data_IF_573662754201
#
_entry.id   IF_573662754201
#
_cell.length_a   1.000
_cell.length_b   1.000
_cell.length_c   1.000
_cell.angle_alpha   90.00
_cell.angle_beta   90.00
_cell.angle_gamma   90.00
#
_symmetry.space_group_name_H-M   'P 1'
#
loop_
_entity.id
_entity.type
_entity.pdbx_description
1 polymer ?
#
# COMPACT_ATOMS: atom_id res chain seq x y z
N UNK A 1 -1.89 -6.25 -21.22
CA UNK A 1 -2.43 -5.67 -19.39
C UNK A 1 -2.53 -4.33 -19.35
N UNK A 2 -3.47 -3.94 -19.05
CA UNK A 2 -3.68 -2.49 -18.66
C UNK A 2 -2.56 -1.93 -17.21
N UNK A 3 -1.38 -1.28 -17.91
CA UNK A 3 -0.37 -0.98 -16.92
C UNK A 3 -0.50 0.10 -15.88
N UNK A 4 -1.54 0.62 -16.28
CA UNK A 4 -2.12 1.63 -15.09
C UNK A 4 -1.82 1.67 -13.61
N UNK A 5 -1.39 2.96 -13.18
CA UNK A 5 -0.61 2.22 -11.97
C UNK A 5 -2.19 2.87 -10.50
N UNK A 6 -3.02 3.86 -11.70
CA UNK A 6 -4.62 4.06 -10.64
C UNK A 6 -5.09 3.20 -10.83
N UNK A 7 -5.58 2.17 -11.70
CA UNK A 7 -6.40 1.48 -11.78
C UNK A 7 -5.88 0.25 -10.99
N UNK A 8 -4.67 -0.46 -10.52
CA UNK A 8 -4.01 -1.13 -10.09
C UNK A 8 -4.08 -0.38 -7.92
N UNK A 9 -3.79 0.95 -8.03
CA UNK A 9 -4.30 1.20 -6.57
C UNK A 9 -5.55 1.13 -6.27
N UNK A 10 -6.31 1.49 -7.21
CA UNK A 10 -8.18 1.05 -7.30
C UNK A 10 -8.26 0.35 -6.70
N UNK A 11 -7.82 -1.35 -7.21
CA UNK A 11 -8.33 -2.31 -7.01
C UNK A 11 -7.82 -2.84 -5.73
N UNK A 12 -6.35 -2.55 -5.54
CA UNK A 12 -5.86 -2.78 -3.65
C UNK A 12 -6.96 -2.04 -2.82
N UNK A 13 -7.23 -0.55 -2.50
CA UNK A 13 -7.88 0.11 -1.95
C UNK A 13 -9.36 -0.70 -1.73
N UNK A 14 -9.65 -0.90 -3.33
CA UNK A 14 -11.17 -1.75 -2.94
C UNK A 14 -11.43 -3.49 -2.23
N UNK A 15 -10.29 -3.84 -1.85
CA UNK A 15 -10.18 -4.82 -0.65
C UNK A 15 -9.97 -4.42 0.53
N UNK A 16 -10.56 -3.18 1.31
CA UNK A 16 -10.63 -2.70 3.01
C UNK A 16 -11.22 -1.92 2.52
N UNK A 17 -11.96 -1.47 3.48
CA UNK A 17 -12.81 -0.33 4.16
C UNK A 17 -11.91 0.61 4.63
N UNK A 18 -11.66 2.22 4.15
CA UNK A 18 -10.88 3.01 5.01
C UNK A 18 -9.75 2.95 3.91
N UNK A 19 -9.42 2.75 3.21
CA UNK A 19 -7.97 2.78 2.26
C UNK A 19 -8.73 4.15 1.02
N UNK A 20 -7.82 4.76 0.74
CA UNK A 20 -8.07 6.15 0.14
C UNK A 20 -6.64 6.22 -0.65
N UNK A 21 -6.79 6.70 -2.19
CA UNK A 21 -5.61 6.53 -3.48
C UNK A 21 -5.06 7.98 -3.18
N UNK A 22 -4.36 8.15 -3.71
CA UNK A 22 -3.19 9.67 -3.40
C UNK A 22 -2.11 9.84 -4.39
N UNK A 23 -1.54 10.60 -4.74
CA UNK A 23 -0.57 10.69 -5.99
C UNK A 23 0.94 11.68 -5.07
N UNK A 24 1.50 11.18 -5.13
CA UNK A 24 2.95 11.60 -4.71
C UNK A 24 3.19 12.44 -5.75
N UNK A 25 3.62 14.01 -5.05
CA UNK A 25 4.83 15.26 -5.81
C UNK A 25 5.71 15.45 -5.09
N UNK A 26 6.12 15.86 -5.80
CA UNK A 26 8.09 16.51 -5.27
C UNK A 26 9.07 15.47 -5.32
N UNK A 27 10.08 15.50 -4.80
CA UNK A 27 11.35 14.80 -4.43
C UNK A 27 11.93 14.45 -3.19
N UNK A 28 11.26 15.24 -2.07
CA UNK A 28 11.80 14.23 -0.79
C UNK A 28 11.44 13.27 -0.57
N UNK A 29 10.96 12.19 -0.99
CA UNK A 29 10.81 10.89 -0.87
C UNK A 29 11.50 10.09 -2.26
N UNK A 30 12.45 10.80 -2.79
CA UNK A 30 13.60 10.05 -3.60
C UNK A 30 14.37 9.00 -2.80
N UNK A 31 14.86 7.96 -3.57
CA UNK A 31 14.39 7.30 -4.92
C UNK A 31 13.17 6.55 -4.39
N UNK A 32 12.29 6.34 -3.06
CA UNK A 32 11.86 5.53 -2.65
C UNK A 32 10.00 5.83 -3.55
N UNK A 33 9.50 7.00 -3.61
CA UNK A 33 8.70 7.54 -4.27
C UNK A 33 8.92 8.93 -5.51
N UNK A 34 9.08 8.71 -6.63
CA UNK A 34 9.05 9.38 -7.44
C UNK A 34 7.99 9.94 -7.74
N UNK A 35 7.93 11.64 -8.05
CA UNK A 35 6.52 12.21 -8.17
C UNK A 35 5.98 11.71 -9.26
N UNK A 36 4.46 11.84 -9.28
CA UNK A 36 3.38 10.73 -10.18
C UNK A 36 3.39 9.06 -9.64
N UNK A 37 4.07 8.71 -8.36
CA UNK A 37 3.54 7.60 -7.51
C UNK A 37 2.75 7.92 -7.36
N UNK A 38 1.54 6.74 -7.24
CA UNK A 38 0.26 6.54 -6.94
C UNK A 38 0.42 5.75 -5.87
N UNK A 39 0.05 6.35 -4.23
CA UNK A 39 -0.16 5.58 -3.02
C UNK A 39 -1.30 5.05 -2.73
N UNK A 40 -1.25 4.05 -2.12
CA UNK A 40 -2.57 3.46 -1.16
C UNK A 40 -2.65 3.77 0.13
N UNK A 41 -3.36 4.40 0.90
CA UNK A 41 -3.72 4.61 2.32
C UNK A 41 -4.40 4.12 2.98
N UNK A 42 -4.07 3.87 4.30
CA UNK A 42 -4.71 3.23 5.15
C UNK A 42 -4.97 3.94 6.57
N UNK A 43 -5.64 4.47 7.48
CA UNK A 43 -5.60 4.73 8.84
C UNK A 43 -5.36 3.58 9.70
N UNK A 44 -3.92 2.96 9.64
CA UNK A 44 -3.55 2.25 10.57
C UNK A 44 -3.49 3.20 12.27
N UNK A 45 -3.40 2.28 13.18
CA UNK A 45 -3.81 2.47 14.78
C UNK A 45 -2.49 3.40 15.22
N UNK A 46 -2.97 4.55 16.10
CA UNK A 46 -1.68 5.43 16.35
C UNK A 46 -0.64 4.27 17.35
N UNK A 47 -0.93 3.57 17.99
CA UNK A 47 0.14 2.71 18.81
C UNK A 47 0.57 1.20 18.12
N UNK A 48 0.03 1.31 16.61
CA UNK A 48 0.46 0.33 16.14
C UNK A 48 1.40 0.95 15.23
N UNK A 49 1.80 2.28 14.85
CA UNK A 49 2.91 2.99 14.01
C UNK A 49 4.29 2.48 14.55
N UNK A 50 5.11 2.33 13.59
CA UNK A 50 6.39 2.49 13.68
C UNK A 50 7.72 3.34 13.29
N UNK A 51 9.22 3.14 13.46
CA UNK A 51 9.57 3.94 12.31
C UNK A 51 9.95 2.62 11.27
N UNK A 52 10.53 3.45 10.15
CA UNK A 52 10.21 3.00 8.89
C UNK A 52 9.31 3.00 7.91
N UNK A 53 7.82 3.13 8.63
CA UNK A 53 6.50 3.33 8.01
C UNK A 53 6.47 4.79 7.32
N UNK A 54 6.24 4.79 6.36
CA UNK A 54 5.98 5.99 5.17
C UNK A 54 4.32 6.20 5.45
N UNK A 55 3.97 7.69 6.47
CA UNK A 55 2.86 8.19 6.64
C UNK A 55 2.78 9.44 6.32
N UNK A 56 1.41 9.91 5.76
CA UNK A 56 0.53 11.10 5.41
C UNK A 56 -0.20 11.70 6.54
N UNK A 57 0.48 12.85 6.32
CA UNK A 57 0.20 14.11 7.95
C UNK A 57 -0.45 15.26 7.21
N UNK A 58 -1.35 15.91 7.50
CA UNK A 58 -1.53 17.47 7.63
C UNK A 58 -0.62 18.55 7.62
N UNK A 59 -0.22 19.43 6.87
CA UNK A 59 1.17 20.57 7.16
C UNK A 59 0.39 21.62 7.97
N UNK A 60 0.60 21.74 9.32
CA UNK A 60 0.22 22.72 10.05
C UNK A 60 0.98 23.80 9.54
N UNK A 61 0.10 24.46 9.58
CA UNK A 61 0.84 26.66 8.70
C UNK A 61 1.34 25.91 7.39
N UNK A 62 0.83 25.12 6.67
CA UNK A 62 0.68 24.99 5.12
C UNK A 62 -0.50 25.46 4.86
N UNK A 63 -0.59 25.62 3.35
CA UNK A 63 -2.05 25.49 2.41
C UNK A 63 -3.26 24.73 3.20
N UNK A 64 -4.54 25.34 3.27
CA UNK A 64 -5.61 24.31 3.73
C UNK A 64 -5.76 23.06 3.39
N UNK A 65 -5.68 21.73 3.71
CA UNK A 65 -5.04 20.06 3.34
C UNK A 65 -4.16 19.86 2.46
N UNK A 66 -3.28 20.94 2.87
CA UNK A 66 -1.56 20.13 2.22
C UNK A 66 -0.79 19.29 3.60
N UNK A 67 -1.16 17.96 2.21
CA UNK A 67 -0.69 16.82 2.86
C UNK A 67 0.61 16.33 2.57
N UNK A 68 1.81 16.08 3.64
CA UNK A 68 3.07 15.63 3.41
C UNK A 68 3.33 14.40 3.51
N UNK A 69 3.66 13.52 3.33
CA UNK A 69 3.84 12.32 2.84
C UNK A 69 5.11 12.12 3.39
N UNK A 70 6.19 11.12 4.62
CA UNK A 70 7.14 11.10 5.09
C UNK A 70 7.31 10.24 5.80
N UNK A 71 8.90 9.55 6.09
CA UNK A 71 8.90 8.69 7.06
C UNK A 71 9.24 8.82 8.43
N UNK A 72 8.39 7.66 9.07
CA UNK A 72 8.36 7.90 10.52
C UNK A 72 10.55 7.57 10.86
N UNK A 73 10.77 8.21 11.85
CA UNK A 73 12.18 7.81 12.06
C UNK A 73 12.61 7.32 13.96
N UNK A 74 11.54 8.08 14.45
CA UNK A 74 11.75 8.40 16.07
C UNK A 74 10.41 8.84 16.73
N UNK A 75 10.38 8.04 17.66
CA UNK A 75 9.10 8.41 18.86
C UNK A 75 9.26 8.92 19.88
N UNK A 76 8.73 10.64 19.88
CA UNK A 76 9.22 11.40 21.15
C UNK A 76 7.72 11.49 21.74
N UNK A 77 7.88 12.11 23.20
CA UNK A 77 7.53 12.69 24.07
C UNK A 77 5.86 13.31 23.51
N UNK A 78 5.79 13.63 22.21
CA UNK A 78 5.35 14.61 21.76
C UNK A 78 4.18 14.72 20.79
N UNK A 79 5.30 13.58 19.65
CA UNK A 79 4.85 12.30 18.82
C UNK A 79 5.53 11.91 17.95
N UNK A 80 5.97 11.72 16.95
CA UNK A 80 6.66 11.17 15.94
C UNK A 80 7.39 12.06 15.31
N UNK A 81 8.75 11.90 15.30
CA UNK A 81 9.63 12.92 14.01
C UNK A 81 9.49 11.99 12.57
N UNK A 82 9.08 12.56 11.72
CA UNK A 82 9.28 12.24 10.33
C UNK A 82 10.36 13.32 9.89
N UNK A 83 10.83 12.51 8.25
CA UNK A 83 11.92 12.89 7.30
C UNK A 83 11.49 12.12 6.20
N UNK A 84 11.81 13.31 5.16
CA UNK A 84 12.19 13.04 3.53
C UNK A 84 13.11 12.10 3.24
N UNK A 85 13.07 10.76 2.52
CA UNK A 85 14.45 10.47 2.60
C UNK A 85 15.22 10.72 1.49
N UNK A 86 15.04 11.78 0.87
CA UNK A 86 15.86 12.93 0.61
C UNK A 86 15.91 14.72 0.66
N UNK A 87 16.12 14.35 1.81
CA UNK A 87 16.11 15.62 2.74
C UNK A 87 17.17 15.36 3.86
N UNK A 88 17.64 16.39 3.92
CA UNK A 88 19.17 16.24 4.88
C UNK A 88 18.71 16.31 6.22
N UNK A 89 17.48 17.39 6.91
CA UNK A 89 17.18 17.74 8.12
C UNK A 89 15.83 16.64 8.25
N UNK A 90 15.42 16.03 9.59
CA UNK A 90 14.18 15.98 10.02
C UNK A 90 13.15 17.07 9.50
N UNK A 91 11.67 16.79 9.34
CA UNK A 91 10.57 17.86 9.58
C UNK A 91 10.53 18.75 10.90
N UNK A 92 10.45 19.79 10.91
CA UNK A 92 10.00 20.66 12.25
C UNK A 92 9.18 20.48 12.95
N UNK A 93 8.13 19.62 12.29
CA UNK A 93 6.82 19.40 12.84
C UNK A 93 6.40 18.20 13.29
N UNK A 94 5.78 17.65 14.21
CA UNK A 94 5.86 16.12 14.59
C UNK A 94 4.42 15.69 14.10
N UNK A 95 4.59 14.31 13.63
CA UNK A 95 3.21 13.66 13.23
C UNK A 95 2.32 13.43 14.63
N UNK A 96 1.38 13.92 14.58
CA UNK A 96 0.51 13.55 16.10
C UNK A 96 -0.81 13.10 15.92
N UNK A 97 -1.52 12.13 16.60
CA UNK A 97 -2.48 11.92 16.69
C UNK A 97 -4.06 12.76 16.06
N UNK A 98 -3.55 14.25 15.99
CA UNK A 98 -4.71 15.02 15.69
C UNK A 98 -4.05 15.67 13.88
N UNK A 99 -2.67 15.44 13.57
CA UNK A 99 -2.44 16.04 12.31
C UNK A 99 -2.17 14.70 11.47
N UNK A 100 -2.07 13.03 11.43
CA UNK A 100 -1.78 12.30 11.22
C UNK A 100 -2.77 11.75 10.21
N UNK A 101 -2.89 11.83 8.90
CA UNK A 101 -4.20 11.18 8.15
C UNK A 101 -4.23 9.33 7.41
N UNK A 102 -3.03 9.23 7.50
CA UNK A 102 -2.90 7.45 7.31
C UNK A 102 -1.29 6.93 6.48
N UNK A 103 -1.39 5.48 7.03
CA UNK A 103 -0.06 5.04 6.96
C UNK A 103 -0.12 4.36 5.07
N UNK A 104 0.75 4.64 4.40
CA UNK A 104 1.14 4.31 2.94
C UNK A 104 1.06 2.23 3.25
N UNK A 105 0.13 1.67 2.61
CA UNK A 105 0.19 0.19 2.32
C UNK A 105 0.42 -0.35 0.83
N UNK A 106 0.72 0.59 -0.30
CA UNK A 106 1.33 -0.25 -1.15
C UNK A 106 1.19 1.51 -2.17
N UNK A 107 2.17 0.94 -2.86
CA UNK A 107 2.59 2.35 -3.95
C UNK A 107 2.85 1.31 -5.27
N UNK A 108 2.64 2.50 -6.43
CA UNK A 108 2.04 1.91 -7.99
C UNK A 108 2.74 2.95 -8.47
N UNK A 109 3.96 2.76 -9.27
CA UNK A 109 4.25 3.62 -10.73
C UNK A 109 4.47 2.97 -11.83
N UNK A 110 4.07 3.62 -13.16
CA UNK A 110 4.72 3.14 -14.24
C UNK A 110 6.50 2.60 -14.20
N UNK A 111 6.49 1.61 -14.59
CA UNK A 111 7.62 0.73 -15.19
C UNK A 111 7.81 0.76 -16.36
N UNK A 112 8.42 2.56 -16.87
CA UNK A 112 9.35 2.51 -18.05
C UNK A 112 10.40 1.61 -18.79
N UNK A 113 10.17 1.12 -19.97
CA UNK A 113 11.20 0.44 -19.93
C UNK A 113 12.51 0.89 -20.61
N UNK A 114 13.62 0.66 -19.94
CA UNK A 114 14.63 1.02 -19.57
C UNK A 114 14.72 2.07 -18.57
N UNK A 115 13.90 2.36 -18.01
CA UNK A 115 14.07 3.05 -16.62
C UNK A 115 14.51 1.31 -15.58
N UNK A 116 15.69 1.71 -14.32
CA UNK A 116 15.33 0.68 -13.13
C UNK A 116 14.30 0.27 -12.54
N UNK A 117 14.40 -1.04 -12.63
CA UNK A 117 12.99 -1.50 -11.98
C UNK A 117 13.10 -2.12 -10.61
N UNK A 118 13.07 -0.68 -10.03
CA UNK A 118 12.18 -0.90 -8.86
C UNK A 118 10.29 -0.89 -9.20
N UNK A 119 10.07 -2.45 -8.72
CA UNK A 119 9.75 -3.33 -7.54
C UNK A 119 8.55 -2.63 -6.98
N UNK A 120 7.69 -3.86 -7.08
CA UNK A 120 6.60 -3.93 -5.68
C UNK A 120 7.40 -3.70 -4.55
N UNK A 121 7.35 -2.05 -3.81
CA UNK A 121 7.72 -1.86 -2.46
C UNK A 121 6.26 -1.51 -1.83
N UNK A 122 6.03 -3.05 -1.23
CA UNK A 122 5.30 -3.03 0.07
C UNK A 122 6.61 -3.05 1.22
N UNK A 123 5.82 -1.16 1.74
CA UNK A 123 6.13 -0.77 3.29
C UNK A 123 6.26 -1.78 4.39
N UNK A 124 7.40 -2.14 5.23
CA UNK A 124 7.41 -2.88 6.01
C UNK A 124 5.91 -3.50 7.08
N UNK A 125 5.71 -4.41 6.29
CA UNK A 125 4.57 -4.88 7.12
C UNK A 125 4.47 -5.59 8.39
N UNK A 126 4.61 -5.10 9.46
CA UNK A 126 4.52 -5.43 11.48
C UNK A 126 3.94 -7.00 11.04
N UNK A 127 4.91 -8.48 11.22
CA UNK A 127 5.10 -9.74 10.98
C UNK A 127 3.73 -10.00 11.92
N UNK A 128 2.62 -10.28 11.53
CA UNK A 128 1.73 -10.53 12.06
C UNK A 128 0.32 -10.68 11.73
N UNK A 129 -0.10 -9.88 10.64
CA UNK A 129 -0.90 -10.39 9.92
C UNK A 129 -0.55 -11.73 8.58
N UNK A 130 -1.46 -12.94 8.95
CA UNK A 130 -0.79 -13.92 8.30
C UNK A 130 -1.23 -14.42 6.59
N UNK A 131 -0.20 -14.56 6.51
CA UNK A 131 -0.31 -15.45 4.64
C UNK A 131 -1.76 -15.95 4.75
N UNK A 132 -1.58 -16.25 3.63
CA UNK A 132 -1.97 -17.13 3.00
C UNK A 132 -2.51 -16.97 1.30
N UNK A 133 -1.03 -17.64 0.82
CA UNK A 133 -0.30 -18.05 -0.53
C UNK A 133 -0.72 -19.54 -0.84
N UNK A 134 -0.67 -19.95 -1.81
CA UNK A 134 -0.51 -21.09 -2.41
C UNK A 134 -1.85 -21.97 -2.58
N UNK A 135 -2.34 -22.66 -2.94
CA UNK A 135 -1.53 -23.97 -3.84
C UNK A 135 -2.23 -23.45 -5.43
N UNK A 136 -1.47 -23.29 -6.29
CA UNK A 136 -1.65 -24.00 -7.70
C UNK A 136 -1.13 -25.60 -7.95
N UNK A 137 -2.77 -26.29 -8.57
CA UNK A 137 -2.05 -27.52 -9.50
C UNK A 137 -3.52 -27.66 -9.87
N UNK A 138 -3.54 -28.21 -11.15
CA UNK A 138 -5.13 -28.72 -12.00
C UNK A 138 -4.96 -28.93 -13.24
N UNK A 139 -3.68 -29.80 -13.57
CA UNK A 139 -3.74 -29.81 -14.88
C UNK A 139 -4.01 -31.24 -15.57
N UNK A 140 -5.12 -31.23 -15.93
CA UNK A 140 -5.26 -32.25 -17.88
C UNK A 140 -5.44 -33.39 -17.34
N UNK A 141 -6.67 -34.51 -17.85
CA UNK A 141 -6.80 -35.51 -18.95
C UNK A 141 -7.81 -36.82 -17.93
N UNK A 142 -8.39 -37.04 -18.92
CA UNK A 142 -8.85 -38.73 -18.66
C UNK A 142 -8.90 -39.29 -18.17
N UNK A 143 -10.39 -40.18 -18.02
CA UNK A 143 -11.34 -41.14 -16.60
C UNK A 143 -12.51 -41.56 -17.24
N UNK A 144 -13.01 -42.81 -18.05
CA UNK A 144 -14.57 -42.84 -18.38
C UNK A 144 -14.04 -44.57 -18.25
N UNK A 145 -14.89 -45.95 -18.02
CA UNK A 145 -16.34 -45.78 -17.39
C UNK A 145 -16.36 -46.47 -16.03
N UNK A 146 -17.43 -46.85 -15.67
CA UNK A 146 -18.80 -47.42 -16.07
C UNK A 146 -20.01 -47.30 -15.42
N UNK A 147 -21.26 -48.00 -15.68
CA UNK A 147 -22.57 -48.63 -15.25
C UNK A 147 -22.46 -49.00 -13.57
N UNK A 148 -23.74 -48.82 -13.24
CA UNK A 148 -24.75 -49.42 -13.77
C UNK A 148 -25.93 -48.49 -12.83
N UNK A 149 -27.59 -47.85 -13.35
CA UNK A 149 -28.37 -49.16 -13.33
C UNK A 149 -29.22 -49.16 -11.86
N UNK A 150 -30.47 -48.91 -11.83
CA UNK A 150 -31.48 -48.41 -12.91
C UNK A 150 -32.49 -47.75 -12.06
N UNK A 151 -33.84 -47.99 -11.69
CA UNK A 151 -35.09 -47.84 -12.93
C UNK A 151 -36.35 -46.86 -12.79
N UNK A 152 -36.82 -46.52 -13.67
CA UNK A 152 -38.24 -46.12 -13.70
C UNK A 152 -38.70 -44.76 -13.67
N UNK A 153 -39.67 -44.39 -14.07
CA UNK A 153 -41.11 -44.44 -15.09
C UNK A 153 -42.17 -43.67 -15.10
N UNK A 154 -42.80 -43.20 -15.71
CA UNK A 154 -44.31 -43.14 -16.33
C UNK A 154 -44.28 -41.82 -15.24
N UNK A 155 -45.57 -40.71 -16.18
CA UNK A 155 -46.07 -40.64 -17.00
C UNK A 155 -45.77 -39.34 -18.10
#
# INVERSE_FOLDING_TARGET
MNNNPWTAAETVARLARGRTVVVGQGESMLPLYPAGTVLVIERVAWSQLRAGMTVIYEREGGLAGEMVGHVLTTQEARGWVAQGLNNDDPDDMRVTPGNYVGTVVAAFRRVTPGGDPATLLAADMPRGAMMRAALDQGGVARGRPTKTGSLGSME
#
